data_IF_343763187519
#
_entry.id   IF_343763187519
#
_cell.length_a   1.000
_cell.length_b   1.000
_cell.length_c   1.000
_cell.angle_alpha   90.00
_cell.angle_beta   90.00
_cell.angle_gamma   90.00
#
_symmetry.space_group_name_H-M   'P 1'
#
loop_
_entity.id
_entity.type
_entity.pdbx_description
1 polymer ?
#
# COMPACT_ATOMS: atom_id res chain seq x y z
N UNK A 1 -17.73 -0.88 -21.81
CA UNK A 1 -16.24 -2.01 -21.62
C UNK A 1 -16.55 -1.72 -20.04
N UNK A 2 -16.35 -3.36 -19.70
CA UNK A 2 -16.47 -3.78 -18.71
C UNK A 2 -14.81 -3.78 -17.81
N UNK A 3 -14.95 -3.17 -16.72
CA UNK A 3 -13.94 -2.53 -15.95
C UNK A 3 -12.94 -4.39 -15.54
N UNK A 4 -13.81 -4.95 -15.36
CA UNK A 4 -13.16 -6.68 -15.40
C UNK A 4 -12.47 -7.02 -16.90
N UNK A 5 -12.78 -6.51 -17.82
CA UNK A 5 -11.74 -7.02 -19.07
C UNK A 5 -10.61 -6.37 -19.59
N UNK A 6 -10.48 -5.33 -18.40
CA UNK A 6 -9.08 -4.55 -18.49
C UNK A 6 -8.32 -4.90 -17.55
N UNK A 7 -8.51 -5.81 -16.36
CA UNK A 7 -8.02 -6.10 -14.97
C UNK A 7 -8.09 -7.50 -15.13
N UNK A 8 -6.73 -8.08 -14.73
CA UNK A 8 -6.35 -9.29 -14.57
C UNK A 8 -5.98 -9.47 -12.66
N UNK A 9 -6.85 -10.13 -12.11
CA UNK A 9 -7.38 -10.78 -10.70
C UNK A 9 -6.42 -11.76 -10.53
N UNK A 10 -5.02 -11.64 -9.73
CA UNK A 10 -4.25 -12.97 -9.05
C UNK A 10 -4.09 -12.63 -7.78
N UNK A 11 -3.81 -13.80 -6.86
CA UNK A 11 -3.69 -13.97 -5.48
C UNK A 11 -2.20 -14.41 -5.22
N UNK A 12 -1.83 -13.66 -4.10
CA UNK A 12 -0.54 -14.34 -3.92
C UNK A 12 -0.50 -14.80 -2.33
N UNK A 13 -0.29 -16.47 -2.48
CA UNK A 13 -0.67 -16.87 -1.03
C UNK A 13 0.90 -16.68 -0.27
N UNK A 14 0.66 -15.78 0.90
CA UNK A 14 2.39 -15.91 1.85
C UNK A 14 2.72 -16.81 2.21
N UNK A 15 1.72 -17.79 2.78
CA UNK A 15 2.48 -19.00 3.17
C UNK A 15 3.16 -19.91 2.42
N UNK A 16 2.43 -20.32 1.23
CA UNK A 16 3.42 -21.39 0.08
C UNK A 16 4.33 -20.06 -0.64
N UNK A 17 3.79 -19.06 -1.09
CA UNK A 17 4.54 -17.80 -1.69
C UNK A 17 4.14 -18.19 -2.80
N UNK A 18 3.01 -18.62 -3.56
CA UNK A 18 2.72 -18.62 -4.97
C UNK A 18 1.70 -17.75 -5.05
N UNK A 19 1.80 -17.82 -6.98
CA UNK A 19 1.08 -16.55 -7.25
C UNK A 19 -0.04 -17.52 -7.99
N UNK A 20 -1.58 -17.20 -7.99
CA UNK A 20 -2.63 -17.53 -8.81
C UNK A 20 -3.55 -16.64 -9.80
N UNK A 21 -3.80 -17.02 -10.79
CA UNK A 21 -5.20 -16.08 -11.13
C UNK A 21 -6.13 -16.45 -10.41
N UNK A 22 -6.74 -16.03 -10.41
CA UNK A 22 -8.03 -15.58 -9.56
C UNK A 22 -9.67 -14.69 -9.72
N UNK A 23 -10.91 -15.33 -9.77
CA UNK A 23 -12.21 -14.29 -10.53
C UNK A 23 -12.36 -13.03 -9.48
N UNK A 24 -13.35 -11.73 -9.95
CA UNK A 24 -13.49 -10.68 -9.07
C UNK A 24 -14.00 -10.74 -7.73
N UNK A 25 -14.76 -12.42 -7.69
CA UNK A 25 -15.21 -12.68 -6.39
C UNK A 25 -14.36 -12.66 -5.22
N UNK A 26 -13.75 -13.68 -5.82
CA UNK A 26 -12.20 -13.94 -5.05
C UNK A 26 -11.53 -13.04 -4.60
N UNK A 27 -11.30 -12.14 -5.45
CA UNK A 27 -10.79 -10.80 -5.34
C UNK A 27 -11.20 -9.95 -4.70
N UNK A 28 -12.48 -9.95 -4.42
CA UNK A 28 -13.42 -8.85 -3.44
C UNK A 28 -13.19 -9.36 -2.11
N UNK A 29 -12.92 -10.76 -2.12
CA UNK A 29 -13.46 -11.53 -0.74
C UNK A 29 -11.62 -10.97 -0.37
N UNK A 30 -10.74 -11.26 -1.11
CA UNK A 30 -9.36 -10.75 -0.10
C UNK A 30 -9.24 -9.15 0.29
N UNK A 31 -9.78 -8.67 -0.77
CA UNK A 31 -9.69 -7.06 -0.36
C UNK A 31 -10.47 -6.41 1.01
N UNK A 32 -11.62 -7.37 0.92
CA UNK A 32 -12.31 -7.09 2.63
C UNK A 32 -11.50 -7.16 3.52
N UNK A 33 -10.70 -8.42 3.46
CA UNK A 33 -9.85 -9.08 4.96
C UNK A 33 -9.17 -7.86 5.07
N UNK A 34 -8.79 -7.06 4.14
CA UNK A 34 -7.46 -5.53 4.69
C UNK A 34 -8.25 -5.02 6.00
N UNK A 35 -10.06 -4.83 5.75
CA UNK A 35 -9.93 -3.74 6.57
C UNK A 35 -10.20 -3.96 7.87
N UNK A 36 -9.42 -5.55 8.52
CA UNK A 36 -9.63 -6.06 9.77
C UNK A 36 -8.14 -5.98 10.38
N UNK A 37 -8.36 -6.19 11.67
CA UNK A 37 -7.03 -6.39 12.27
C UNK A 37 -6.04 -7.47 12.27
N UNK A 38 -6.32 -8.46 12.09
CA UNK A 38 -5.33 -9.95 11.43
C UNK A 38 -4.94 -9.47 10.43
N UNK A 39 -3.57 -10.33 10.35
CA UNK A 39 -2.45 -10.39 8.99
C UNK A 39 -3.80 -10.82 8.09
N UNK A 40 -3.70 -10.90 6.64
CA UNK A 40 -3.84 -11.82 5.72
C UNK A 40 -3.36 -12.77 5.17
N UNK A 41 -3.68 -13.97 5.32
CA UNK A 41 -2.70 -15.08 4.43
C UNK A 41 -2.13 -15.11 3.17
N UNK A 42 -3.60 -13.93 2.53
CA UNK A 42 -3.45 -14.24 0.93
C UNK A 42 -3.64 -12.34 0.80
N UNK A 43 -2.86 -12.05 -0.71
CA UNK A 43 -3.19 -10.81 -1.08
C UNK A 43 -3.32 -10.80 -2.51
N UNK A 44 -4.72 -9.96 -2.55
CA UNK A 44 -4.85 -9.48 -4.25
C UNK A 44 -3.86 -8.82 -5.18
N UNK A 45 -4.01 -9.04 -5.82
CA UNK A 45 -3.28 -8.18 -6.88
C UNK A 45 -4.01 -8.12 -8.09
N UNK A 46 -4.04 -6.76 -8.68
CA UNK A 46 -4.86 -6.31 -10.00
C UNK A 46 -3.85 -5.76 -10.66
N UNK A 47 -3.62 -6.75 -11.44
CA UNK A 47 -2.69 -6.33 -12.85
C UNK A 47 -3.87 -5.29 -14.33
N UNK A 48 -3.35 -4.50 -15.11
CA UNK A 48 -3.91 -4.12 -15.85
C UNK A 48 -3.35 -4.47 -16.42
N UNK A 49 -4.37 -4.56 -18.23
CA UNK A 49 -3.64 -5.57 -18.92
C UNK A 49 -3.46 -4.38 -20.20
N UNK A 50 -2.02 -4.88 -20.98
CA UNK A 50 -1.82 -4.64 -21.90
C UNK A 50 -0.83 -2.93 -21.37
N UNK A 51 -0.29 -2.96 -20.18
CA UNK A 51 0.42 -1.66 -19.16
C UNK A 51 1.33 -2.50 -18.09
N UNK A 52 2.63 -1.84 -17.82
CA UNK A 52 2.88 -2.02 -16.37
C UNK A 52 2.64 -1.63 -15.37
N UNK A 53 1.44 -1.59 -15.42
CA UNK A 53 0.62 -1.01 -14.25
C UNK A 53 0.16 -2.09 -13.18
N UNK A 54 -0.18 -2.21 -11.89
CA UNK A 54 -0.42 -3.15 -11.09
C UNK A 54 -0.68 -2.01 -9.99
N UNK A 55 -2.34 -2.65 -9.06
CA UNK A 55 -2.76 -2.03 -8.21
C UNK A 55 -2.36 -3.23 -6.90
N UNK A 56 -1.94 -2.68 -5.29
CA UNK A 56 -1.23 -3.54 -4.70
C UNK A 56 -2.09 -3.37 -3.47
N UNK A 57 -2.81 -3.68 -2.66
CA UNK A 57 -3.47 -3.41 -1.60
C UNK A 57 -2.85 -3.30 -0.24
N UNK A 58 -2.44 -2.84 0.38
CA UNK A 58 -2.02 -3.04 1.54
C UNK A 58 -2.63 -2.93 2.50
N UNK A 59 -2.15 -3.19 4.17
CA UNK A 59 -2.76 -3.50 5.25
C UNK A 59 -1.95 -2.50 6.35
N UNK A 60 -2.88 -2.15 7.48
CA UNK A 60 -1.93 -2.07 8.60
C UNK A 60 -2.69 -1.11 9.70
N UNK A 61 -2.31 -0.63 10.91
CA UNK A 61 -2.91 -0.15 12.12
C UNK A 61 -2.61 1.19 12.56
N UNK A 62 -3.82 1.82 12.33
CA UNK A 62 -3.42 3.23 12.78
C UNK A 62 -3.77 3.39 14.30
N UNK A 63 -4.27 4.54 14.86
CA UNK A 63 -4.66 4.59 16.32
C UNK A 63 -6.14 4.31 16.73
N UNK A 64 -6.97 4.37 15.31
CA UNK A 64 -8.28 4.25 15.47
C UNK A 64 -8.67 2.35 15.24
N UNK A 65 -7.50 2.04 15.00
CA UNK A 65 -8.25 0.47 14.23
C UNK A 65 -7.43 0.32 12.96
N UNK A 66 -7.83 -0.55 12.20
CA UNK A 66 -7.82 -0.97 10.81
C UNK A 66 -7.57 0.07 9.34
N UNK A 67 -6.05 0.39 9.08
CA UNK A 67 -6.49 1.39 8.00
C UNK A 67 -5.68 0.61 7.22
N UNK A 68 -6.03 0.78 5.69
CA UNK A 68 -5.54 0.02 4.32
C UNK A 68 -4.95 1.06 3.33
N UNK A 69 -4.45 0.52 1.84
CA UNK A 69 -4.37 1.59 1.20
C UNK A 69 -4.16 0.69 -0.10
N UNK A 70 -4.67 1.69 -1.43
CA UNK A 70 -4.45 1.07 -2.51
C UNK A 70 -3.77 1.40 -2.85
N UNK A 71 -2.06 0.85 -4.10
CA UNK A 71 -0.95 1.17 -4.28
C UNK A 71 -0.74 1.09 -5.72
N UNK A 72 -1.41 2.16 -6.80
CA UNK A 72 -1.01 1.75 -8.16
C UNK A 72 0.24 1.91 -8.69
N UNK A 73 1.36 1.26 -9.25
CA UNK A 73 2.49 1.04 -9.47
C UNK A 73 2.71 0.24 -10.70
N UNK A 74 4.31 1.49 -11.08
CA UNK A 74 4.55 0.52 -12.21
C UNK A 74 5.67 -0.42 -11.64
N UNK A 75 5.02 -2.14 -12.30
CA UNK A 75 5.80 -3.18 -11.55
C UNK A 75 6.91 -3.60 -12.64
N UNK A 76 7.57 -2.40 -13.30
CA UNK A 76 8.95 -2.92 -13.83
C UNK A 76 9.84 -1.75 -13.49
N UNK A 77 9.18 -0.18 -13.40
CA UNK A 77 10.40 1.10 -12.22
C UNK A 77 10.04 0.71 -11.11
N UNK A 78 9.16 0.27 -10.53
CA UNK A 78 8.92 0.09 -9.10
C UNK A 78 8.34 1.27 -8.34
N UNK A 79 8.21 2.22 -9.24
CA UNK A 79 8.02 3.68 -9.34
C UNK A 79 6.22 3.77 -8.35
N UNK A 80 6.24 4.57 -7.73
CA UNK A 80 4.41 4.48 -7.09
C UNK A 80 3.38 5.87 -8.38
N UNK A 81 3.00 5.09 -8.74
CA UNK A 81 1.93 6.29 -9.76
C UNK A 81 0.93 6.43 -8.94
N UNK A 82 0.05 6.60 -7.78
CA UNK A 82 -0.72 6.77 -7.07
C UNK A 82 -1.13 6.11 -6.03
N UNK A 83 -1.68 6.21 -5.25
CA UNK A 83 -2.16 5.97 -3.17
C UNK A 83 -3.18 6.41 -3.00
N UNK A 84 -4.32 5.53 -2.53
CA UNK A 84 -5.36 5.36 -1.79
C UNK A 84 -5.52 5.29 -0.63
N UNK A 85 -5.04 6.24 0.66
CA UNK A 85 -5.57 5.61 2.06
C UNK A 85 -7.34 5.57 2.34
N UNK A 86 -7.44 4.63 3.59
CA UNK A 86 -8.57 4.37 4.16
C UNK A 86 -8.34 3.95 5.09
N UNK A 87 -8.92 4.09 5.90
CA UNK A 87 -9.74 4.18 7.37
C UNK A 87 -11.00 3.45 7.97
N UNK A 88 -11.21 3.08 9.40
CA UNK A 88 -12.22 2.75 9.52
C UNK A 88 -12.27 3.22 10.62
N UNK A 89 -11.46 4.07 11.82
CA UNK A 89 -12.15 4.92 12.87
C UNK A 89 -11.03 5.59 12.81
N UNK A 90 -9.98 6.40 12.37
CA UNK A 90 -9.74 7.48 12.70
C UNK A 90 -9.84 8.87 12.57
N UNK A 91 -9.72 9.17 13.94
CA UNK A 91 -10.49 10.94 14.22
C UNK A 91 -10.38 11.71 12.80
N UNK A 92 -11.45 12.38 12.47
CA UNK A 92 -11.48 13.77 12.17
C UNK A 92 -10.66 14.92 12.67
N UNK A 93 -10.21 15.36 11.52
CA UNK A 93 -9.20 16.59 11.40
C UNK A 93 -7.54 16.00 11.65
N UNK A 94 -7.56 14.71 12.30
CA UNK A 94 -6.52 14.14 12.93
C UNK A 94 -6.29 13.07 11.77
N UNK A 95 -6.13 11.80 12.38
CA UNK A 95 -5.73 10.48 11.92
C UNK A 95 -6.69 10.16 10.36
N UNK A 96 -7.45 10.84 10.47
CA UNK A 96 -8.34 10.71 9.24
C UNK A 96 -8.38 11.58 7.98
N UNK A 97 -7.18 12.20 7.90
CA UNK A 97 -6.68 13.10 7.26
C UNK A 97 -5.81 12.58 6.55
N UNK A 98 -5.27 11.52 6.25
CA UNK A 98 -4.58 10.49 5.94
C UNK A 98 -4.99 10.28 4.25
N UNK A 99 -6.33 10.61 4.42
CA UNK A 99 -6.82 10.21 2.95
C UNK A 99 -7.02 11.54 2.50
N UNK A 100 -6.61 12.22 2.47
CA UNK A 100 -6.59 13.30 1.70
C UNK A 100 -5.38 13.59 0.84
N UNK A 101 -5.07 14.59 -0.29
CA UNK A 101 -3.95 14.63 -1.38
C UNK A 101 -2.59 14.97 -1.11
N UNK A 102 -3.18 15.82 0.42
CA UNK A 102 -1.62 16.75 0.68
C UNK A 102 -0.68 15.06 1.11
N UNK A 103 -1.32 14.51 1.89
CA UNK A 103 -0.55 13.06 2.59
C UNK A 103 -0.10 12.25 1.59
N UNK A 104 -1.04 11.99 1.06
CA UNK A 104 -0.66 10.82 -0.59
C UNK A 104 0.10 11.31 -1.35
N UNK A 105 -0.14 12.13 -1.45
CA UNK A 105 1.11 12.64 -3.17
C UNK A 105 2.56 12.76 -2.67
N UNK A 106 2.68 12.67 -1.02
CA UNK A 106 3.94 12.50 -0.53
C UNK A 106 4.90 11.15 -0.89
N UNK A 107 3.97 10.39 -1.22
CA UNK A 107 4.61 9.05 -1.94
C UNK A 107 4.82 8.58 -3.44
N UNK A 108 3.95 9.79 -4.06
CA UNK A 108 3.95 9.70 -5.58
C UNK A 108 5.31 10.04 -6.05
N UNK A 109 5.80 9.16 -6.77
CA UNK A 109 7.16 9.27 -8.03
C UNK A 109 8.13 8.41 -7.01
N UNK A 110 8.00 7.95 -5.87
CA UNK A 110 9.35 7.31 -5.37
C UNK A 110 8.92 5.89 -5.44
N UNK A 111 10.93 5.05 -6.16
CA UNK A 111 10.43 4.08 -6.38
C UNK A 111 11.08 3.31 -4.88
N UNK A 112 10.07 2.43 -5.13
CA UNK A 112 9.82 1.07 -4.03
C UNK A 112 10.96 0.50 -3.76
N UNK A 113 12.20 0.54 -2.34
CA UNK A 113 12.64 -0.41 -2.37
C UNK A 113 12.03 -2.34 -1.70
N UNK A 114 12.46 -3.09 -2.48
CA UNK A 114 12.54 -4.75 -2.06
C UNK A 114 12.44 -5.44 -1.06
N UNK A 115 14.25 -4.76 -0.26
CA UNK A 115 14.86 -5.06 0.68
C UNK A 115 14.26 -4.49 2.12
N UNK A 116 14.52 -3.11 1.88
CA UNK A 116 14.54 -2.08 3.12
C UNK A 116 13.49 -1.34 2.63
N UNK A 117 13.07 -0.36 4.21
CA UNK A 117 11.76 0.38 4.08
C UNK A 117 12.16 1.75 3.24
N UNK A 118 11.75 2.08 2.18
CA UNK A 118 11.48 3.19 1.66
C UNK A 118 11.30 4.51 1.66
N UNK A 119 10.55 4.48 2.83
CA UNK A 119 10.10 5.60 3.66
C UNK A 119 9.90 5.67 4.94
N UNK A 120 10.50 7.12 5.73
CA UNK A 120 10.74 7.30 6.60
C UNK A 120 9.81 8.57 7.43
N UNK A 121 9.20 8.17 8.48
CA UNK A 121 8.15 9.53 9.21
C UNK A 121 9.18 10.50 9.84
N UNK A 122 9.37 11.68 9.20
CA UNK A 122 9.92 12.99 9.36
C UNK A 122 9.46 13.51 10.87
N UNK A 123 9.83 13.57 11.95
CA UNK A 123 9.61 14.55 13.28
C UNK A 123 10.07 15.90 13.15
N UNK A 124 9.21 16.65 13.59
CA UNK A 124 9.51 18.07 13.19
C UNK A 124 10.60 18.72 13.60
N UNK A 125 11.45 17.86 14.49
CA UNK A 125 12.78 18.30 15.17
C UNK A 125 13.81 17.95 14.22
N UNK A 126 13.92 16.86 13.50
CA UNK A 126 14.72 15.79 13.21
C UNK A 126 14.51 16.60 11.13
N UNK A 127 16.31 16.65 11.16
CA UNK A 127 16.65 16.77 9.75
C UNK A 127 16.89 15.69 9.31
N UNK A 128 16.61 15.17 7.67
CA UNK A 128 16.90 14.42 7.17
C UNK A 128 18.35 14.39 6.42
N UNK A 129 19.42 14.00 6.64
CA UNK A 129 20.70 13.69 6.56
C UNK A 129 21.21 13.02 5.45
N UNK A 130 20.17 12.07 5.12
CA UNK A 130 20.41 10.52 4.03
C UNK A 130 19.43 10.97 2.83
N UNK A 131 19.54 9.80 1.82
CA UNK A 131 18.98 10.11 0.97
C UNK A 131 17.08 9.32 0.82
N UNK A 132 16.98 9.10 2.00
CA UNK A 132 15.64 8.31 2.31
C UNK A 132 14.54 9.27 1.85
N UNK A 133 13.43 8.51 1.73
CA UNK A 133 12.59 9.47 1.81
C UNK A 133 11.51 9.77 2.79
N UNK A 134 11.19 10.90 2.78
CA UNK A 134 10.67 12.01 4.03
C UNK A 134 9.23 11.78 3.98
N UNK A 135 8.26 11.66 4.74
CA UNK A 135 7.09 11.88 4.85
C UNK A 135 7.19 12.31 5.91
N UNK A 136 6.48 13.80 5.90
CA UNK A 136 5.97 14.42 7.09
C UNK A 136 4.40 13.90 7.68
N UNK A 137 4.50 13.98 8.91
CA UNK A 137 3.36 13.14 9.68
C UNK A 137 1.81 14.62 9.69
N UNK A 138 1.11 13.51 9.95
CA UNK A 138 -0.51 14.08 10.08
C UNK A 138 -0.14 14.91 11.14
N UNK A 139 -0.82 16.38 11.24
CA UNK A 139 -0.64 16.96 12.60
C UNK A 139 -1.49 16.50 14.12
N UNK A 140 -1.10 16.16 14.67
CA UNK A 140 -1.92 15.64 15.56
C UNK A 140 -2.19 13.78 15.96
N UNK A 141 -1.81 13.28 14.83
CA UNK A 141 -2.03 11.96 14.69
C UNK A 141 -0.37 11.21 14.46
N UNK A 142 0.74 11.42 15.10
CA UNK A 142 1.65 10.47 15.22
C UNK A 142 1.93 8.86 14.72
N UNK A 143 0.51 8.21 15.66
CA UNK A 143 0.82 7.04 15.69
C UNK A 143 0.15 6.51 14.44
N UNK A 144 -1.05 7.37 13.99
CA UNK A 144 -1.99 6.82 12.53
C UNK A 144 -0.83 7.06 11.23
N UNK A 145 -0.13 8.43 11.56
CA UNK A 145 1.30 8.43 10.37
C UNK A 145 2.27 7.05 10.67
N UNK A 146 3.17 7.00 11.89
CA UNK A 146 3.73 5.80 11.83
C UNK A 146 3.17 4.34 11.24
N UNK A 147 1.78 4.39 11.60
CA UNK A 147 1.46 3.29 11.03
C UNK A 147 1.00 2.90 9.64
N UNK A 148 0.49 4.35 8.95
CA UNK A 148 0.71 4.71 7.33
C UNK A 148 1.77 4.28 6.75
N UNK A 149 2.82 4.84 6.80
CA UNK A 149 4.47 4.70 6.67
C UNK A 149 4.77 3.18 6.66
N UNK A 150 4.60 2.52 8.49
CA UNK A 150 5.09 1.31 8.20
C UNK A 150 3.95 0.46 7.66
N UNK A 151 2.92 0.56 7.08
CA UNK A 151 1.68 0.00 6.21
C UNK A 151 2.35 0.05 5.12
N UNK A 152 2.95 0.88 4.51
CA UNK A 152 3.22 1.04 3.35
C UNK A 152 4.88 0.42 2.63
N UNK A 153 5.74 0.81 3.72
CA UNK A 153 6.69 -0.41 3.61
C UNK A 153 6.88 -1.10 3.19
N UNK A 154 6.33 -2.00 5.12
CA UNK A 154 5.78 -3.39 5.07
C UNK A 154 4.78 -4.53 4.20
N UNK A 155 4.04 -3.32 3.85
CA UNK A 155 3.27 -4.33 2.93
C UNK A 155 3.20 -4.22 1.17
N UNK A 156 4.31 -3.21 1.05
CA UNK A 156 4.78 -3.51 -0.61
C UNK A 156 6.04 -4.34 -0.55
N UNK A 157 6.58 -4.79 0.94
CA UNK A 157 7.33 -6.18 0.45
C UNK A 157 7.21 -7.29 0.59
N UNK A 158 5.67 -7.45 1.19
CA UNK A 158 5.37 -8.29 1.00
C UNK A 158 4.67 -9.21 -0.11
N UNK A 159 4.55 -8.05 -1.30
CA UNK A 159 4.59 -8.79 -2.59
C UNK A 159 6.03 -8.56 -3.51
N UNK A 160 7.31 -8.63 -3.01
CA UNK A 160 8.30 -8.79 -3.72
C UNK A 160 8.63 -9.86 -4.48
N UNK A 161 8.24 -10.92 -3.85
CA UNK A 161 8.29 -11.90 -4.70
C UNK A 161 7.75 -12.00 -6.02
N UNK A 162 6.55 -11.33 -6.11
CA UNK A 162 5.41 -11.13 -7.29
C UNK A 162 6.26 -10.31 -7.96
N UNK A 163 6.80 -9.12 -7.42
CA UNK A 163 7.48 -8.17 -8.30
C UNK A 163 8.68 -8.12 -8.87
N UNK A 164 9.66 -9.20 -7.90
CA UNK A 164 11.07 -9.73 -8.62
C UNK A 164 10.70 -10.64 -9.82
N UNK A 165 9.74 -11.24 -9.80
CA UNK A 165 8.99 -12.29 -11.03
C UNK A 165 8.66 -11.72 -12.33
N UNK A 166 8.13 -9.90 -12.02
CA UNK A 166 7.58 -9.76 -13.18
C UNK A 166 9.21 -8.68 -13.79
N UNK A 167 10.10 -8.93 -13.23
CA UNK A 167 11.15 -8.02 -13.85
C UNK A 167 11.63 -7.44 -15.13
#
# INVERSE_FOLDING_TARGET
>A
TDIQNLIIFKELDLISNTISTIDLERAGELYKKLATRGQAASLPIFEVKGTDLVVLPVQGVGFGGAIWAKVLLDKKTLEIKNIAFEHKGESEGYGAAMVQNTFENQFLGVKINLEEDTFTLQKAIEKANDDGHFIDGLTGATMTSQGAVSMVNQGLRKYSSYLKSVQ
#
